data_IF_949581862082
#
_entry.id   IF_949581862082
#
_cell.length_a   1.000
_cell.length_b   1.000
_cell.length_c   1.000
_cell.angle_alpha   90.00
_cell.angle_beta   90.00
_cell.angle_gamma   90.00
#
_symmetry.space_group_name_H-M   'P 1'
#
loop_
_entity.id
_entity.type
_entity.pdbx_description
1 polymer ?
#
# COMPACT_ATOMS: atom_id res chain seq x y z
N UNK A 1 6.19 31.87 -2.34
CA UNK A 1 6.26 30.91 -2.18
C UNK A 1 4.51 29.91 -1.64
N UNK A 2 4.20 29.12 -2.44
CA UNK A 2 2.64 29.00 -1.42
C UNK A 2 2.86 27.75 0.30
N UNK A 3 2.15 27.95 0.45
CA UNK A 3 1.66 26.98 1.76
C UNK A 3 0.76 26.26 1.85
N UNK A 4 0.79 24.65 2.54
CA UNK A 4 0.39 24.05 2.26
C UNK A 4 -1.61 24.18 2.89
N UNK A 5 -2.76 24.28 2.81
CA UNK A 5 -3.54 24.47 3.34
C UNK A 5 -4.26 23.73 4.17
N UNK A 6 -3.67 22.45 4.49
CA UNK A 6 -3.98 21.38 5.69
C UNK A 6 -3.28 21.62 6.65
N UNK A 7 -1.90 21.77 6.39
CA UNK A 7 -0.93 21.70 7.97
C UNK A 7 0.31 23.02 7.94
N UNK A 8 -0.01 23.92 7.21
CA UNK A 8 0.43 25.25 6.94
C UNK A 8 1.93 25.72 6.33
N UNK A 9 2.75 23.95 6.30
CA UNK A 9 4.14 23.58 5.65
C UNK A 9 4.41 24.96 4.27
N UNK A 10 5.45 25.24 4.50
CA UNK A 10 5.79 25.48 2.57
C UNK A 10 5.79 24.72 1.91
N UNK A 11 5.21 25.01 0.63
CA UNK A 11 5.77 23.84 0.01
C UNK A 11 5.79 24.09 -1.57
N UNK A 12 6.91 23.56 -2.49
CA UNK A 12 7.15 24.26 -3.61
C UNK A 12 6.16 23.94 -4.55
N UNK A 13 6.19 25.28 -5.55
CA UNK A 13 4.74 24.71 -6.38
C UNK A 13 5.01 23.48 -7.80
N UNK A 14 6.20 22.45 -7.76
CA UNK A 14 6.66 21.94 -8.29
C UNK A 14 5.75 20.11 -7.97
N UNK A 15 5.73 20.03 -6.46
CA UNK A 15 5.01 18.85 -5.69
C UNK A 15 3.61 18.61 -5.64
N UNK A 16 2.73 17.69 -6.41
CA UNK A 16 1.90 17.15 -5.99
C UNK A 16 1.30 17.13 -4.57
N UNK A 17 2.33 16.27 -3.45
CA UNK A 17 1.86 16.47 -2.63
C UNK A 17 2.51 17.06 -1.47
N UNK A 18 1.92 17.90 -0.32
CA UNK A 18 2.73 18.35 0.74
C UNK A 18 3.76 17.28 1.34
N UNK A 19 4.70 17.52 1.21
CA UNK A 19 6.26 16.28 2.20
C UNK A 19 5.78 16.53 3.62
N UNK A 20 4.90 17.52 4.58
CA UNK A 20 5.27 17.78 6.19
C UNK A 20 3.94 16.61 6.49
N UNK A 21 2.60 16.73 6.00
CA UNK A 21 1.58 15.87 6.33
C UNK A 21 1.05 15.04 4.81
N UNK A 22 1.26 14.83 3.49
CA UNK A 22 0.98 13.89 2.46
C UNK A 22 -0.44 14.62 2.22
N UNK A 23 -0.75 16.15 2.36
CA UNK A 23 -1.91 16.46 1.72
C UNK A 23 -1.87 16.62 -0.02
N UNK A 24 -2.89 16.35 -0.88
CA UNK A 24 -2.32 16.58 -2.35
C UNK A 24 -2.96 18.21 -2.67
N UNK A 25 -1.75 19.00 -3.75
CA UNK A 25 -2.04 20.00 -3.64
C UNK A 25 -2.39 20.39 -4.65
N UNK A 26 -2.62 19.44 -5.46
CA UNK A 26 -3.15 19.45 -7.02
C UNK A 26 -4.81 18.60 -7.00
N UNK A 27 -5.65 18.82 -8.00
CA UNK A 27 -6.89 17.91 -8.14
C UNK A 27 -6.82 16.80 -9.00
N UNK A 28 -5.77 17.33 -9.86
CA UNK A 28 -5.34 16.20 -11.06
C UNK A 28 -5.08 14.91 -10.95
N UNK A 29 -4.46 14.40 -9.39
CA UNK A 29 -4.52 13.02 -8.99
C UNK A 29 -5.92 11.96 -9.17
N UNK A 30 -7.04 12.97 -9.59
CA UNK A 30 -7.56 11.48 -10.24
C UNK A 30 -7.81 10.98 -11.57
N UNK A 31 -6.59 10.80 -11.79
CA UNK A 31 -6.79 9.43 -12.83
C UNK A 31 -5.68 8.61 -12.46
N UNK A 32 -5.79 7.42 -12.46
CA UNK A 32 -4.97 6.27 -13.07
C UNK A 32 -3.81 5.91 -12.55
N UNK A 33 -3.83 5.12 -11.01
CA UNK A 33 -2.73 4.57 -10.09
C UNK A 33 -3.41 4.22 -8.60
N UNK A 34 -4.12 3.66 -8.33
CA UNK A 34 -4.52 2.19 -7.66
C UNK A 34 -3.97 1.34 -9.09
N UNK A 35 -2.96 1.12 -9.40
CA UNK A 35 -2.59 -0.63 -9.18
C UNK A 35 -3.41 -1.43 -8.23
N UNK A 36 -4.50 -2.53 -9.07
CA UNK A 36 -4.95 -3.62 -7.98
C UNK A 36 -3.18 -3.63 -7.24
N UNK A 37 -3.31 -3.45 -5.97
CA UNK A 37 -2.25 -4.35 -5.11
C UNK A 37 -2.61 -5.83 -5.40
N UNK A 38 -2.54 -6.32 -6.86
CA UNK A 38 -1.67 -7.47 -7.13
C UNK A 38 -0.77 -7.87 -5.99
N UNK A 39 -0.97 -8.00 -4.56
CA UNK A 39 0.42 -8.67 -3.94
C UNK A 39 0.34 -9.86 -4.51
N UNK A 40 1.86 -9.56 -5.38
CA UNK A 40 2.89 -10.32 -5.56
C UNK A 40 3.23 -11.29 -4.94
N UNK A 41 2.03 -12.58 -4.77
CA UNK A 41 2.28 -13.47 -3.67
C UNK A 41 3.65 -14.14 -3.89
N UNK A 42 4.87 -13.48 -3.99
CA UNK A 42 5.89 -14.15 -4.60
C UNK A 42 7.17 -13.19 -3.64
N UNK A 43 7.05 -12.77 -2.53
CA UNK A 43 7.28 -12.48 -0.99
C UNK A 43 7.95 -13.73 -0.40
N UNK A 44 9.62 -14.10 -0.59
CA UNK A 44 10.36 -15.02 -0.17
C UNK A 44 9.71 -15.85 1.03
N UNK A 45 8.96 -15.37 1.92
CA UNK A 45 8.32 -15.48 3.21
C UNK A 45 6.87 -15.87 2.81
N UNK A 46 6.56 -16.47 1.47
CA UNK A 46 5.23 -16.86 1.17
C UNK A 46 5.22 -18.35 1.06
N UNK A 47 6.62 -18.86 1.12
CA UNK A 47 6.59 -20.62 0.40
C UNK A 47 6.55 -21.21 1.46
N UNK A 48 7.16 -20.75 2.32
CA UNK A 48 7.20 -22.01 3.84
C UNK A 48 6.26 -21.88 4.54
N UNK A 49 5.60 -20.38 4.17
CA UNK A 49 4.68 -20.53 5.25
C UNK A 49 2.95 -20.85 4.86
N UNK A 50 3.22 -20.69 3.72
CA UNK A 50 1.97 -21.36 2.39
C UNK A 50 2.01 -23.39 2.75
N UNK A 51 2.95 -23.67 3.06
CA UNK A 51 3.96 -24.84 3.10
C UNK A 51 2.94 -25.48 4.21
N UNK A 52 3.48 -24.44 5.21
CA UNK A 52 2.77 -25.30 6.81
C UNK A 52 1.23 -24.77 7.09
N UNK A 53 0.59 -24.20 6.56
CA UNK A 53 -1.10 -23.95 6.33
C UNK A 53 -1.70 -25.24 5.53
N UNK A 54 -0.80 -25.71 4.50
CA UNK A 54 -1.12 -26.76 3.88
C UNK A 54 -1.21 -28.07 4.78
N UNK A 55 0.19 -27.86 5.36
CA UNK A 55 0.13 -29.47 6.02
C UNK A 55 -0.70 -29.69 7.42
N UNK A 56 -1.06 -28.47 7.55
CA UNK A 56 -2.36 -28.20 9.10
C UNK A 56 -4.00 -28.47 8.09
N UNK A 57 -3.78 -27.49 7.28
CA UNK A 57 -5.18 -28.25 6.49
C UNK A 57 -5.77 -29.81 5.73
N UNK A 58 -4.26 -30.35 5.85
CA UNK A 58 -4.45 -31.69 5.41
C UNK A 58 -4.53 -32.61 6.47
N UNK A 59 -3.48 -32.21 7.62
CA UNK A 59 -3.68 -32.89 9.02
C UNK A 59 -5.04 -32.89 9.85
N UNK A 60 -5.76 -32.06 9.62
CA UNK A 60 -7.08 -31.44 10.21
C UNK A 60 -7.85 -33.12 9.68
N UNK A 61 -8.04 -33.43 8.51
CA UNK A 61 -8.68 -34.46 7.61
C UNK A 61 -9.04 -35.79 8.59
N UNK A 62 -7.89 -36.22 9.21
CA UNK A 62 -7.67 -37.70 10.21
C UNK A 62 -8.13 -37.51 11.50
N UNK A 63 -9.20 -36.83 12.61
CA UNK A 63 -9.69 -36.52 12.62
C UNK A 63 -11.48 -37.16 12.54
N UNK A 64 -12.03 -37.70 12.38
CA UNK A 64 -12.91 -38.78 12.33
C UNK A 64 -12.55 -39.67 12.83
#
# INVERSE_FOLDING_TARGET
>A
MPYCPNCGSQVKAVHHYCGSCGQALSEIAESESDPPMAVDRDGFLSLRSLSYVNELLEGEQELD
#
